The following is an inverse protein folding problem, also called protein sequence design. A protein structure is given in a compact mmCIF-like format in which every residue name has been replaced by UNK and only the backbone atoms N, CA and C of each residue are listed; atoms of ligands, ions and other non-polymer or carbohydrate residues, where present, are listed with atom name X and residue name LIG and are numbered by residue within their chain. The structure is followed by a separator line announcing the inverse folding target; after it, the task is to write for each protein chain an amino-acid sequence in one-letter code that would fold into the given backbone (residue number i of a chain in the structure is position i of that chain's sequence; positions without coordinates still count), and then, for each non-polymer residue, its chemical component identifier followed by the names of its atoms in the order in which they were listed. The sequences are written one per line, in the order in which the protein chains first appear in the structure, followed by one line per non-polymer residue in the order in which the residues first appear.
data_IF_574585823929
#
_entry.id   IF_574585823929
#
_cell.length_a   1.000
_cell.length_b   1.000
_cell.length_c   1.000
_cell.angle_alpha   90.00
_cell.angle_beta   90.00
_cell.angle_gamma   90.00
#
_symmetry.space_group_name_H-M   'P 1'
#
loop_
_entity.id
_entity.type
_entity.pdbx_description
1 polymer ?
#
# COMPACT_ATOMS: atom_id res chain seq x y z
N UNK A 1 -25.11 -23.26 -0.60
CA UNK A 1 -23.80 -22.86 -0.18
C UNK A 1 -24.44 -22.04 1.03
N UNK A 2 -24.34 -23.03 2.10
CA UNK A 2 -24.68 -22.38 3.43
C UNK A 2 -24.09 -20.86 4.13
N UNK A 3 -24.97 -19.92 4.06
CA UNK A 3 -24.78 -18.71 5.05
C UNK A 3 -23.42 -19.29 5.78
N UNK A 4 -22.42 -18.38 6.15
CA UNK A 4 -21.41 -18.38 7.11
C UNK A 4 -22.51 -17.04 7.76
N UNK A 5 -22.95 -17.40 9.00
CA UNK A 5 -23.21 -16.04 9.84
C UNK A 5 -21.94 -15.36 10.00
N UNK A 6 -21.78 -14.24 9.89
CA UNK A 6 -20.36 -13.38 10.50
C UNK A 6 -20.85 -12.85 12.04
N UNK A 7 -20.04 -13.43 12.69
CA UNK A 7 -19.90 -12.74 14.06
C UNK A 7 -19.66 -11.87 14.16
N UNK A 8 -20.03 -10.74 15.04
CA UNK A 8 -19.43 -9.93 15.23
C UNK A 8 -17.91 -9.55 15.77
N UNK A 9 -17.52 -11.33 16.53
CA UNK A 9 -16.29 -11.85 17.05
C UNK A 9 -15.19 -12.00 15.84
N UNK A 10 -15.69 -11.79 14.85
CA UNK A 10 -15.03 -11.99 13.50
C UNK A 10 -13.18 -11.03 13.65
N UNK A 11 -12.39 -11.12 13.77
CA UNK A 11 -10.93 -10.40 13.54
C UNK A 11 -10.40 -10.30 12.00
N UNK A 12 -9.87 -9.29 11.71
CA UNK A 12 -9.07 -8.59 10.76
C UNK A 12 -7.89 -8.27 11.28
N UNK A 13 -6.95 -8.04 10.16
CA UNK A 13 -5.52 -7.74 10.39
C UNK A 13 -5.77 -6.48 9.18
N UNK A 14 -5.68 -5.08 9.12
CA UNK A 14 -5.71 -4.13 8.21
C UNK A 14 -4.46 -3.74 7.65
N UNK A 15 -3.88 -4.54 6.65
CA UNK A 15 -3.34 -3.91 5.91
C UNK A 15 -3.33 -2.86 4.90
N UNK A 16 -2.05 -2.39 4.11
CA UNK A 16 -2.21 -1.50 3.34
C UNK A 16 -2.07 -2.68 2.21
N UNK A 17 -2.54 -2.01 1.31
CA UNK A 17 -2.69 -2.56 -0.41
C UNK A 17 -1.27 -2.15 -0.87
N UNK A 18 -0.59 -3.20 -1.41
CA UNK A 18 1.27 -2.48 -1.23
C UNK A 18 0.99 -2.54 -3.06
N UNK A 19 0.96 -3.86 -3.69
CA UNK A 19 0.98 -4.19 -4.94
C UNK A 19 0.43 -4.01 -6.16
N UNK A 20 -0.74 -2.90 -5.70
CA UNK A 20 -1.86 -2.05 -6.65
C UNK A 20 -1.73 -0.65 -6.78
N UNK A 21 -0.72 -0.30 -8.00
CA UNK A 21 -1.01 1.09 -7.55
C UNK A 21 -1.46 2.21 -7.54
N UNK A 22 -2.87 1.66 -7.69
CA UNK A 22 -4.77 2.35 -7.79
C UNK A 22 -4.33 2.94 -6.23
N UNK A 23 -3.60 2.11 -5.52
CA UNK A 23 -3.78 2.40 -3.89
C UNK A 23 -2.57 2.87 -3.15
N UNK A 24 -1.44 3.06 -3.44
CA UNK A 24 -0.35 3.96 -3.24
C UNK A 24 -0.92 4.93 -1.83
N UNK A 25 0.66 4.81 -1.31
CA UNK A 25 0.76 5.55 -0.18
C UNK A 25 1.28 6.90 -0.02
N UNK A 26 1.14 7.36 1.38
CA UNK A 26 2.14 8.76 1.40
C UNK A 26 3.38 8.20 1.94
N UNK A 27 4.52 9.06 1.57
CA UNK A 27 5.74 8.89 1.83
C UNK A 27 6.04 10.70 2.78
N UNK A 28 7.07 10.74 3.89
CA UNK A 28 7.25 12.20 3.95
C UNK A 28 8.08 13.01 3.08
N UNK A 29 7.78 14.06 2.77
CA UNK A 29 8.52 14.81 2.08
C UNK A 29 9.93 15.66 2.55
N UNK A 30 9.84 15.67 3.88
CA UNK A 30 10.81 15.70 4.61
C UNK A 30 11.13 14.74 6.32
N UNK A 31 12.31 14.27 5.99
CA UNK A 31 12.55 13.05 6.82
C UNK A 31 12.63 14.23 8.51
N UNK A 32 11.66 14.67 9.31
CA UNK A 32 11.90 14.56 10.61
C UNK A 32 12.23 13.00 10.84
N UNK A 33 13.06 12.90 11.79
CA UNK A 33 13.91 11.44 12.35
C UNK A 33 13.07 11.22 13.02
N UNK A 34 11.89 11.39 13.89
CA UNK A 34 10.82 11.01 14.98
C UNK A 34 10.20 12.22 15.52
N UNK A 35 9.36 12.47 16.11
CA UNK A 35 8.93 13.45 17.46
C UNK A 35 9.52 12.96 18.81
N UNK A 36 9.40 11.59 18.80
CA UNK A 36 9.91 11.53 20.32
C UNK A 36 11.53 10.97 20.80
N UNK A 37 12.35 11.39 19.67
CA UNK A 37 13.80 11.24 19.98
C UNK A 37 14.00 9.69 19.46
N UNK A 38 13.63 9.05 18.47
CA UNK A 38 13.49 7.56 17.69
C UNK A 38 14.37 8.10 16.89
N UNK A 39 15.21 7.04 16.31
CA UNK A 39 15.61 7.10 14.81
C UNK A 39 14.73 7.04 13.36
N UNK A 40 13.80 6.61 13.45
CA UNK A 40 12.27 6.97 12.34
C UNK A 40 11.35 7.47 12.59
N UNK A 41 10.00 7.83 12.23
CA UNK A 41 8.61 8.23 12.44
C UNK A 41 7.99 7.23 12.78
N UNK A 42 8.55 5.82 11.96
CA UNK A 42 7.75 4.52 12.60
C UNK A 42 7.91 3.84 14.02
N UNK A 43 8.96 4.37 14.36
CA UNK A 43 9.55 3.99 15.79
C UNK A 43 8.33 5.16 17.37
N UNK A 44 8.00 6.07 16.04
CA UNK A 44 7.23 6.86 17.58
C UNK A 44 6.29 6.05 17.92
N UNK A 45 5.40 5.51 17.03
CA UNK A 45 4.05 4.52 16.80
C UNK A 45 4.21 3.54 17.85
N UNK A 46 5.59 2.96 18.11
CA UNK A 46 5.74 1.85 18.48
C UNK A 46 6.09 2.02 19.99
N UNK A 47 5.72 0.40 20.85
CA UNK A 47 6.72 0.97 22.07
C UNK A 47 7.76 1.47 22.43
N UNK A 48 7.85 2.28 23.44
CA UNK A 48 8.75 3.02 24.60
C UNK A 48 9.95 1.55 25.11
N UNK A 49 9.16 0.62 25.65
CA UNK A 49 10.09 -0.57 26.59
C UNK A 49 9.70 -1.66 26.13
N UNK A 50 10.41 -2.21 24.78
CA UNK A 50 9.97 -3.51 24.09
C UNK A 50 10.36 -4.81 25.18
N UNK A 51 10.53 -4.76 26.14
CA UNK A 51 10.92 -5.45 27.85
C UNK A 51 9.52 -5.79 28.54
N UNK A 52 8.26 -5.40 28.26
CA UNK A 52 7.23 -5.83 28.84
C UNK A 52 6.21 -5.86 28.18
N UNK A 53 5.13 -6.57 28.06
CA UNK A 53 4.12 -6.44 27.49
C UNK A 53 2.72 -6.05 28.02
N UNK A 54 3.03 -5.44 29.09
CA UNK A 54 1.70 -4.00 29.57
C UNK A 54 2.72 -2.38 28.95
N UNK A 55 3.00 -2.98 27.92
CA UNK A 55 3.31 -1.31 27.22
C UNK A 55 2.03 -0.69 26.44
N UNK A 56 2.53 0.57 26.85
CA UNK A 56 1.15 1.64 26.55
C UNK A 56 1.39 2.50 25.61
N UNK A 57 0.78 2.59 24.41
CA UNK A 57 0.97 3.35 23.36
C UNK A 57 1.13 4.60 23.69
N UNK A 58 2.22 4.80 22.86
CA UNK A 58 2.51 6.36 23.09
C UNK A 58 2.06 7.61 22.68
N UNK A 59 1.36 8.22 23.15
CA UNK A 59 0.81 9.74 22.83
C UNK A 59 1.46 10.90 21.77
N UNK A 60 0.96 11.10 20.86
CA UNK A 60 2.31 11.81 19.94
C UNK A 60 0.97 13.49 19.49
N UNK A 61 -0.41 13.69 20.10
CA UNK A 61 -0.95 14.88 19.81
C UNK A 61 -0.15 15.57 20.03
N UNK A 62 0.61 15.63 21.23
CA UNK A 62 1.43 16.94 22.10
C UNK A 62 3.01 17.48 21.42
N UNK A 63 3.13 16.32 20.86
CA UNK A 63 4.48 16.71 20.10
C UNK A 63 4.17 16.38 18.61
N UNK A 64 3.01 16.51 17.93
CA UNK A 64 2.58 16.21 16.00
C UNK A 64 2.22 17.73 15.61
N UNK A 65 3.56 18.11 14.78
CA UNK A 65 3.45 19.13 14.26
C UNK A 65 2.58 18.54 12.94
N UNK A 66 1.99 19.17 12.29
CA UNK A 66 1.31 18.72 10.48
C UNK A 66 2.32 18.54 9.84
N UNK A 67 1.88 16.87 9.02
CA UNK A 67 3.69 16.74 8.62
C UNK A 67 3.29 17.07 6.85
N UNK A 68 4.09 17.54 6.55
CA UNK A 68 4.22 17.43 4.82
C UNK A 68 4.67 15.76 4.11
N UNK A 69 3.49 15.74 3.49
CA UNK A 69 3.56 14.47 2.93
C UNK A 69 3.71 14.56 1.77
N UNK A 70 4.23 13.63 0.18
CA UNK A 70 4.35 13.70 -0.97
C UNK A 70 3.64 11.97 -1.43
N UNK A 71 3.63 11.67 -2.33
CA UNK A 71 3.16 10.10 -2.84
C UNK A 71 2.29 10.26 -3.51
N UNK A 72 1.83 9.54 -4.15
CA UNK A 72 0.94 8.84 -5.56
C UNK A 72 -0.75 9.10 -4.81
N UNK A 73 -0.91 8.82 -4.09
CA UNK A 73 -2.24 8.74 -3.34
C UNK A 73 -3.21 9.66 -4.33
N UNK A 74 -4.54 8.51 -4.65
CA UNK A 74 -5.17 8.85 -5.07
C UNK A 74 -6.59 9.39 -4.46
N UNK A 75 -7.18 9.88 -4.88
CA UNK A 75 -8.07 11.17 -3.73
C UNK A 75 -9.42 9.85 -3.56
N UNK A 76 -9.76 9.02 -4.27
CA UNK A 76 -10.98 7.41 -4.10
C UNK A 76 -9.88 6.92 -2.34
N UNK A 77 -8.42 6.82 -2.79
CA UNK A 77 -7.90 6.36 -1.60
C UNK A 77 -8.02 6.58 -0.16
N UNK A 78 -8.92 6.03 0.73
CA UNK A 78 -9.48 6.53 1.78
C UNK A 78 -8.39 5.32 2.88
N UNK A 79 -7.55 4.99 2.61
CA UNK A 79 -6.92 4.02 3.63
C UNK A 79 -5.13 4.28 2.83
N UNK A 80 -4.77 4.98 2.54
CA UNK A 80 -3.25 5.13 1.70
C UNK A 80 -2.09 4.76 2.57
N UNK A 81 -2.00 4.71 3.78
CA UNK A 81 -1.19 4.74 4.70
C UNK A 81 0.10 5.67 4.78
N UNK A 82 1.13 5.88 5.58
CA UNK A 82 2.31 6.44 5.62
C UNK A 82 3.50 6.23 5.85
N UNK A 83 4.65 5.86 4.96
CA UNK A 83 5.62 5.31 5.02
C UNK A 83 5.32 3.97 5.10
N UNK A 84 4.52 3.29 4.32
CA UNK A 84 4.00 1.78 3.91
C UNK A 84 3.46 1.15 5.36
N UNK A 85 3.26 1.90 6.47
CA UNK A 85 2.94 0.88 7.81
C UNK A 85 1.99 2.15 9.04
N UNK A 86 2.44 2.92 8.81
CA UNK A 86 2.03 4.06 9.66
C UNK A 86 -0.07 3.90 8.98
N UNK A 87 -1.02 4.05 9.83
CA UNK A 87 -2.43 4.24 9.25
C UNK A 87 -2.35 5.33 9.13
N UNK A 88 -3.31 5.87 8.32
CA UNK A 88 -3.49 7.15 7.45
C UNK A 88 -4.80 7.35 6.88
N UNK A 89 -5.81 8.09 7.05
CA UNK A 89 -7.35 7.83 6.75
C UNK A 89 -7.50 9.41 6.20
N UNK A 90 -8.44 9.30 4.70
CA UNK A 90 -9.19 10.60 4.24
C UNK A 90 -9.93 10.88 5.47
N UNK A 91 -10.14 12.59 5.20
CA UNK A 91 -11.29 13.26 5.57
C UNK A 91 -12.46 12.38 5.19
N UNK A 92 -13.01 11.43 3.98
CA UNK A 92 -13.88 10.74 3.75
C UNK A 92 -13.98 9.69 4.95
N UNK A 93 -12.92 8.96 5.25
CA UNK A 93 -12.94 8.05 6.09
C UNK A 93 -13.14 8.48 7.51
N UNK A 94 -12.49 9.60 7.95
CA UNK A 94 -12.50 10.04 9.42
C UNK A 94 -13.96 10.27 9.59
N UNK A 95 -14.64 10.91 8.54
CA UNK A 95 -16.01 11.61 8.86
C UNK A 95 -16.99 10.26 9.27
N UNK A 96 -16.74 9.02 8.47
CA UNK A 96 -17.58 7.62 8.56
C UNK A 96 -16.97 6.66 9.69
N UNK A 97 -15.57 7.01 10.13
CA UNK A 97 -15.24 5.98 11.33
C UNK A 97 -14.91 7.01 12.66
N UNK A 98 -15.32 8.21 12.38
CA UNK A 98 -14.98 8.89 13.52
C UNK A 98 -15.14 8.11 14.87
N UNK A 99 -16.57 7.88 15.33
CA UNK A 99 -17.05 7.10 16.44
C UNK A 99 -16.53 5.90 17.00
N UNK A 100 -15.53 4.90 15.34
CA UNK A 100 -14.25 4.54 16.19
C UNK A 100 -13.09 4.76 16.35
N UNK A 101 -12.37 5.72 15.79
CA UNK A 101 -11.53 5.89 15.73
C UNK A 101 -10.98 6.94 16.73
N UNK A 102 -11.83 8.07 16.62
CA UNK A 102 -11.80 8.90 18.05
C UNK A 102 -11.54 8.42 19.66
N UNK A 103 -12.50 6.96 20.01
CA UNK A 103 -11.45 7.01 21.48
C UNK A 103 -10.36 5.68 20.98
N UNK A 104 -10.15 4.98 20.23
CA UNK A 104 -9.17 3.87 19.74
C UNK A 104 -8.05 4.54 19.54
N UNK A 105 -7.46 6.04 19.80
CA UNK A 105 -6.37 6.36 18.83
C UNK A 105 -6.87 8.28 18.77
N UNK A 106 -5.20 8.65 18.22
CA UNK A 106 -4.67 10.01 17.96
C UNK A 106 -5.04 10.03 16.24
N UNK A 107 -5.93 11.11 16.03
CA UNK A 107 -6.01 11.91 14.67
C UNK A 107 -4.92 12.50 14.50
N UNK A 108 -3.70 12.27 14.11
CA UNK A 108 -2.53 13.33 13.62
C UNK A 108 -2.46 13.71 12.02
N UNK A 109 -2.50 15.28 12.09
CA UNK A 109 -2.64 15.76 10.72
C UNK A 109 -1.97 15.69 9.58
N UNK A 110 -1.78 15.01 8.57
CA UNK A 110 -1.09 15.06 7.34
C UNK A 110 -1.39 16.87 6.67
N UNK A 111 0.08 17.45 5.81
CA UNK A 111 -0.21 18.58 4.75
C UNK A 111 -0.40 17.73 3.51
N UNK A 112 -1.28 17.58 2.84
CA UNK A 112 -1.28 16.99 1.45
C UNK A 112 -1.75 18.05 0.42
N UNK A 113 -1.46 17.98 -0.70
CA UNK A 113 -1.98 18.93 -1.72
C UNK A 113 -3.70 18.24 -2.13
N UNK A 114 -3.59 16.85 -1.81
CA UNK A 114 -5.06 16.14 -2.18
C UNK A 114 -6.13 16.15 -1.67
N UNK A 115 -5.53 16.89 -0.62
CA UNK A 115 -6.70 17.03 0.57
C UNK A 115 -6.68 16.69 1.80
N UNK A 116 -7.65 16.64 3.00
CA UNK A 116 -6.63 16.39 4.44
C UNK A 116 -7.02 15.08 4.84
N UNK A 117 -5.63 14.71 5.01
CA UNK A 117 -5.39 13.44 5.31
C UNK A 117 -5.18 13.13 7.36
N UNK A 118 -5.31 12.40 7.85
CA UNK A 118 -4.87 12.04 9.03
C UNK A 118 -3.62 11.01 9.07
N UNK A 119 -2.78 11.00 9.69
CA UNK A 119 -2.02 9.24 10.28
C UNK A 119 -2.61 9.22 11.47
N UNK A 120 -3.25 8.06 11.75
CA UNK A 120 -3.68 7.48 13.32
C UNK A 120 -2.78 6.25 13.69
N UNK A 121 -2.73 7.37 14.96
CA UNK A 121 -1.89 6.40 15.91
C UNK A 121 -3.09 5.65 17.16
N UNK A 122 -2.67 4.52 16.70
CA UNK A 122 -3.76 3.90 17.30
C UNK A 122 -3.45 3.56 18.74
N UNK A 123 -3.75 3.73 19.68
CA UNK A 123 -3.86 3.91 21.58
C UNK A 123 -4.08 2.34 22.10
N UNK A 124 -5.24 2.00 21.69
CA UNK A 124 -5.90 0.70 21.67
C UNK A 124 -4.74 -0.37 22.09
N UNK A 125 -4.85 -0.59 23.03
CA UNK A 125 -3.75 -2.35 22.99
C UNK A 125 -4.46 -2.71 24.06
N UNK A 126 -5.07 -4.26 22.99
CA UNK A 126 -5.79 -5.08 23.82
C UNK A 126 -5.15 -6.03 24.33
N UNK A 127 -4.93 -6.90 25.48
CA UNK A 127 -4.83 -8.14 25.78
C UNK A 127 -6.03 -9.56 25.37
N UNK A 128 -5.97 -9.75 24.43
CA UNK A 128 -6.82 -10.55 23.97
C UNK A 128 -7.05 -11.81 23.13
N UNK A 129 -5.26 -11.87 23.02
CA UNK A 129 -4.93 -13.31 22.34
C UNK A 129 -4.99 -14.42 23.81
N UNK A 130 -5.39 -15.60 23.40
CA UNK A 130 -4.75 -16.80 24.19
C UNK A 130 -3.97 -17.15 23.34
N UNK A 131 -2.40 -17.00 24.04
CA UNK A 131 -1.03 -17.27 23.65
C UNK A 131 -1.17 -18.73 23.84
N UNK A 132 -1.63 -19.52 24.93
CA UNK A 132 -1.43 -20.56 24.83
C UNK A 132 -2.57 -21.30 23.51
N UNK A 133 -3.54 -21.35 23.07
CA UNK A 133 -3.89 -21.99 22.29
C UNK A 133 -3.92 -21.04 20.79
N UNK A 134 -3.08 -19.84 20.65
CA UNK A 134 -2.57 -19.96 19.57
C UNK A 134 -1.33 -20.36 19.37
N UNK A 135 -0.92 -20.41 17.85
CA UNK A 135 0.23 -20.84 17.35
C UNK A 135 1.18 -20.07 17.00
N UNK A 136 2.40 -19.20 17.54
CA UNK A 136 3.12 -18.34 18.19
C UNK A 136 4.75 -18.84 17.97
N UNK A 137 5.30 -18.07 17.11
CA UNK A 137 6.86 -18.02 16.76
C UNK A 137 7.65 -16.96 17.67
N UNK A 138 8.48 -17.10 18.93
CA UNK A 138 8.70 -16.12 19.32
C UNK A 138 10.01 -15.45 19.51
N UNK A 139 10.12 -14.38 19.33
CA UNK A 139 10.86 -14.01 19.94
C UNK A 139 11.70 -13.38 21.05
N UNK A 140 10.34 -13.26 22.14
CA UNK A 140 10.66 -13.60 23.18
C UNK A 140 9.87 -13.65 24.05
N UNK A 141 9.35 -15.01 24.71
CA UNK A 141 8.18 -15.24 25.25
C UNK A 141 7.72 -15.17 26.44
N UNK A 142 6.48 -14.80 26.66
CA UNK A 142 5.52 -14.20 26.04
C UNK A 142 5.30 -12.88 25.89
N UNK A 143 6.60 -12.21 25.59
CA UNK A 143 6.12 -10.42 25.38
C UNK A 143 6.16 -10.36 23.91
N UNK A 144 7.65 -10.35 23.03
CA UNK A 144 7.17 -10.47 21.70
C UNK A 144 7.26 -11.21 20.84
N UNK A 145 6.50 -11.75 19.77
CA UNK A 145 6.17 -12.59 18.71
C UNK A 145 7.18 -12.11 17.53
N UNK A 146 7.86 -13.09 16.35
CA UNK A 146 8.11 -12.64 15.35
C UNK A 146 7.08 -13.24 14.54
N UNK A 147 6.18 -14.27 14.71
CA UNK A 147 5.22 -14.15 13.68
C UNK A 147 3.40 -14.97 14.69
N UNK A 148 2.95 -14.87 14.50
CA UNK A 148 1.75 -15.65 15.13
C UNK A 148 0.72 -16.94 13.49
N UNK A 149 1.21 -17.86 13.80
CA UNK A 149 0.96 -18.44 12.37
C UNK A 149 -0.81 -19.12 12.46
N UNK A 150 -1.15 -18.91 13.58
CA UNK A 150 -2.86 -19.33 13.96
C UNK A 150 -2.88 -18.58 15.15
N UNK A 151 -4.15 -17.38 15.25
CA UNK A 151 -4.58 -16.95 15.99
C UNK A 151 -5.81 -17.24 17.04
N UNK A 152 -5.80 -17.39 18.39
CA UNK A 152 -7.23 -17.46 19.21
C UNK A 152 -7.10 -15.99 20.22
N UNK A 153 -8.62 -15.84 19.89
CA UNK A 153 -8.40 -14.78 20.47
C UNK A 153 -9.81 -15.00 21.17
N UNK A 154 -9.97 -14.10 22.72
CA UNK A 154 -11.00 -14.15 23.60
C UNK A 154 -12.30 -13.23 23.16
N UNK A 155 -13.40 -14.08 22.89
CA UNK A 155 -14.76 -13.72 22.28
C UNK A 155 -15.19 -12.51 22.99
N UNK A 156 -15.16 -12.59 24.38
CA UNK A 156 -15.78 -11.72 25.74
C UNK A 156 -15.03 -10.44 25.47
N UNK A 157 -13.12 -10.54 25.47
CA UNK A 157 -12.54 -9.32 25.26
C UNK A 157 -12.48 -8.37 24.25
N UNK A 158 -13.04 -8.60 23.12
CA UNK A 158 -13.57 -8.51 21.78
C UNK A 158 -14.81 -7.81 21.74
N UNK A 159 -15.73 -7.91 22.40
CA UNK A 159 -17.05 -7.40 22.09
C UNK A 159 -16.73 -5.84 22.30
N UNK A 160 -15.84 -5.34 22.79
CA UNK A 160 -15.88 -3.46 23.01
C UNK A 160 -15.09 -3.22 22.11
N UNK A 161 -14.54 -3.84 21.43
CA UNK A 161 -13.35 -3.44 20.58
C UNK A 161 -13.74 -3.36 18.86
N UNK A 162 -12.87 -2.35 18.12
CA UNK A 162 -13.21 -1.70 17.00
C UNK A 162 -11.52 -1.81 16.29
N UNK A 163 -11.16 -1.01 16.76
CA UNK A 163 -9.47 -0.80 15.83
C UNK A 163 -8.77 -0.72 16.91
N UNK A 164 -7.68 -2.11 17.42
CA UNK A 164 -6.50 -2.14 18.43
C UNK A 164 -5.72 -2.57 17.86
N UNK A 165 -4.32 -2.91 18.42
CA UNK A 165 -2.81 -3.59 18.43
C UNK A 165 -3.05 -4.42 19.88
N UNK A 166 -2.32 -5.57 19.40
CA UNK A 166 -2.35 -6.47 20.35
C UNK A 166 -0.86 -6.69 20.85
N UNK A 167 -0.39 -6.60 22.65
CA UNK A 167 0.95 -6.64 22.86
C UNK A 167 1.77 -7.20 22.38
N UNK A 168 1.83 -8.76 21.53
CA UNK A 168 2.43 -9.73 20.70
C UNK A 168 3.34 -9.02 19.72
N UNK A 169 2.49 -8.59 19.27
CA UNK A 169 3.21 -7.94 17.57
C UNK A 169 2.49 -6.21 17.85
N UNK A 170 3.66 -5.31 18.44
CA UNK A 170 3.03 -3.97 18.05
C UNK A 170 3.55 -3.36 17.30
N UNK A 171 2.67 -2.35 16.36
CA UNK A 171 2.54 -1.92 14.96
C UNK A 171 1.80 -2.28 14.12
N UNK A 172 1.03 -3.74 14.20
CA UNK A 172 0.14 -4.42 13.42
C UNK A 172 -1.37 -3.88 13.88
N UNK A 173 -2.02 -3.66 12.99
CA UNK A 173 -3.79 -2.64 13.77
C UNK A 173 -4.47 -3.81 13.33
N UNK A 174 -5.45 -4.33 14.35
CA UNK A 174 -6.88 -5.34 14.32
C UNK A 174 -7.73 -4.78 14.35
N UNK A 175 -8.88 -4.85 13.54
CA UNK A 175 -9.71 -4.41 13.42
C UNK A 175 -11.25 -5.77 13.47
N UNK A 176 -12.71 -5.34 14.22
CA UNK A 176 -13.21 -5.97 14.19
C UNK A 176 -14.39 -6.12 12.85
N UNK A 177 -15.40 -7.56 12.83
CA UNK A 177 -15.63 -7.24 11.44
C UNK A 177 -17.06 -5.80 11.67
N UNK A 178 -17.15 -5.36 12.82
CA UNK A 178 -18.14 -3.93 13.22
C UNK A 178 -17.49 -2.71 12.51
N UNK A 179 -16.23 -3.03 12.59
CA UNK A 179 -15.25 -1.75 11.26
C UNK A 179 -15.35 -2.08 9.98
N UNK A 180 -14.73 -3.41 9.63
CA UNK A 180 -15.19 -3.72 8.32
C UNK A 180 -16.41 -3.21 7.57
N UNK A 181 -17.38 -3.54 8.23
CA UNK A 181 -19.13 -3.59 7.90
C UNK A 181 -19.14 -2.25 7.90
N UNK A 182 -19.04 -1.23 8.52
CA UNK A 182 -18.92 0.61 8.15
C UNK A 182 -17.90 0.98 7.47
N UNK A 183 -16.84 0.63 6.66
CA UNK A 183 -16.20 0.67 5.99
C UNK A 183 -16.46 0.16 4.59
N UNK A 184 -17.28 -0.95 4.28
CA UNK A 184 -17.87 -1.42 3.29
C UNK A 184 -19.19 -0.60 2.68
N UNK A 185 -19.90 -0.80 4.19
CA UNK A 185 -21.43 0.14 3.86
C UNK A 185 -21.48 1.69 3.33
N UNK A 186 -20.20 1.93 3.52
CA UNK A 186 -20.23 3.42 2.91
C UNK A 186 -19.19 3.98 1.78
N UNK A 187 -18.99 2.11 1.54
CA UNK A 187 -17.94 2.61 0.00
C UNK A 187 -16.70 3.31 0.05
N UNK A 188 -16.41 3.04 1.28
CA UNK A 188 -14.41 3.44 1.35
C UNK A 188 -13.79 2.53 0.88
N UNK A 189 -12.65 3.06 0.36
CA UNK A 189 -11.42 2.53 -0.35
C UNK A 189 -10.00 2.29 -0.01
N UNK A 190 -9.03 1.66 -0.68
CA UNK A 190 -7.90 1.32 -0.05
C UNK A 190 -7.92 0.06 1.70
N UNK A 191 -9.11 -0.05 1.83
CA UNK A 191 -8.54 -0.98 3.12
C UNK A 191 -8.29 -2.73 2.38
N UNK A 192 -7.32 -3.38 3.18
CA UNK A 192 -7.00 -4.60 3.27
C UNK A 192 -7.53 -4.97 4.20
N UNK A 193 -8.74 -6.02 4.15
CA UNK A 193 -9.01 -7.12 5.64
C UNK A 193 -8.41 -7.99 5.50
N UNK A 194 -7.25 -8.74 6.25
CA UNK A 194 -6.71 -10.02 6.29
C UNK A 194 -7.75 -10.84 7.41
N UNK A 195 -8.65 -11.78 6.75
CA UNK A 195 -9.37 -12.08 8.22
C UNK A 195 -8.66 -13.31 8.78
N UNK A 196 -7.72 -13.24 10.29
CA UNK A 196 -7.62 -13.86 11.35
C UNK A 196 -7.73 -14.62 12.07
N UNK A 197 -9.55 -14.45 12.36
CA UNK A 197 -10.15 -15.38 13.92
C UNK A 197 -11.26 -15.22 13.37
N UNK A 198 -12.46 -16.31 13.98
CA UNK A 198 -11.76 -17.31 13.70
C UNK A 198 -11.92 -17.82 12.38
N UNK A 199 -10.86 -19.16 12.44
CA UNK A 199 -10.58 -19.61 10.94
C UNK A 199 -10.65 -21.08 11.15
N UNK A 200 -10.89 -21.55 10.24
CA UNK A 200 -11.65 -23.13 10.23
C UNK A 200 -9.97 -24.32 10.81
N UNK A 201 -9.78 -25.25 11.12
CA UNK A 201 -9.07 -26.17 10.67
C UNK A 201 -8.45 -26.44 9.54
N UNK A 202 -7.03 -26.58 9.36
CA UNK A 202 -5.88 -26.59 8.26
C UNK A 202 -6.57 -25.09 6.96
N UNK A 203 -6.86 -24.09 7.75
CA UNK A 203 -6.99 -22.91 7.16
C UNK A 203 -6.22 -21.88 7.20
N UNK A 204 -5.50 -21.41 7.08
CA UNK A 204 -3.96 -20.33 7.09
C UNK A 204 -4.32 -19.00 6.46
N UNK A 205 -4.18 -17.61 7.92
CA UNK A 205 -4.81 -16.58 7.20
C UNK A 205 -3.53 -16.02 5.85
N UNK A 206 -2.34 -16.42 5.94
CA UNK A 206 -1.66 -16.69 4.85
C UNK A 206 -2.07 -16.49 3.53
N UNK A 207 -2.75 -17.77 3.37
CA UNK A 207 -2.78 -18.40 2.48
C UNK A 207 -4.19 -17.23 1.71
N UNK A 208 -5.45 -17.39 2.50
CA UNK A 208 -6.28 -16.22 2.43
C UNK A 208 -5.85 -15.04 2.11
N UNK A 209 -5.02 -14.59 2.69
CA UNK A 209 -3.73 -12.88 1.95
C UNK A 209 -3.63 -13.11 0.32
N UNK A 210 -3.05 -13.89 0.33
CA UNK A 210 -2.75 -14.43 -1.08
C UNK A 210 -3.48 -14.51 -2.05
N UNK A 211 -4.61 -15.51 -1.63
CA UNK A 211 -5.89 -15.60 -2.77
C UNK A 211 -6.20 -14.00 -2.60
N UNK A 212 -6.74 -13.53 -1.91
CA UNK A 212 -7.30 -12.14 -2.09
C UNK A 212 -6.19 -10.92 -2.87
N UNK A 213 -4.80 -10.86 -2.34
CA UNK A 213 -3.98 -10.10 -3.33
C UNK A 213 -4.39 -10.51 -5.49
N UNK A 214 -4.65 -11.86 -5.49
CA UNK A 214 -4.58 -12.52 -6.46
C UNK A 214 -5.99 -12.18 -7.12
N UNK A 215 -7.19 -11.83 -6.11
CA UNK A 215 -8.02 -10.97 -6.54
C UNK A 215 -8.14 -9.67 -6.87
N UNK A 216 -7.96 -8.93 -6.57
CA UNK A 216 -7.42 -7.44 -6.49
C UNK A 216 -6.92 -7.30 -7.67
N UNK A 217 -5.90 -8.35 -8.11
CA UNK A 217 -5.31 -7.71 -9.37
C UNK A 217 -5.64 -8.00 -10.55
N UNK A 218 -7.17 -8.48 -10.50
CA UNK A 218 -7.78 -8.36 -11.82
C UNK A 218 -9.57 -8.10 -11.39
N UNK A 219 -9.51 -7.16 -10.26
CA UNK A 219 -10.65 -7.03 -9.93
C UNK A 219 -11.00 -5.57 -10.70
N UNK A 220 -12.53 -5.43 -11.27
CA UNK A 220 -12.70 -4.83 -12.00
C UNK A 220 -12.01 -4.69 -13.23
N UNK A 221 -11.29 -5.33 -14.28
CA UNK A 221 -10.81 -5.74 -15.42
C UNK A 221 -11.51 -6.46 -15.86
N UNK A 222 -11.29 -6.49 -17.53
CA UNK A 222 -11.67 -7.52 -18.46
C UNK A 222 -11.43 -8.59 -17.96
N UNK A 223 -11.92 -10.03 -18.40
CA UNK A 223 -11.62 -11.35 -18.18
C UNK A 223 -10.20 -11.86 -19.18
N UNK A 224 -9.39 -12.45 -17.86
CA UNK A 224 -7.67 -12.66 -17.92
C UNK A 224 -7.12 -11.51 -18.22
N UNK A 225 -7.06 -10.21 -17.68
CA UNK A 225 -6.08 -9.27 -17.34
C UNK A 225 -6.19 -9.00 -16.08
N UNK A 226 -5.14 -8.51 -15.59
CA UNK A 226 -4.54 -8.30 -14.83
C UNK A 226 -4.15 -6.61 -14.21
N UNK A 227 -4.31 -5.47 -13.42
CA UNK A 227 -3.46 -5.00 -13.45
C UNK A 227 -1.94 -4.65 -13.99
N UNK A 228 -1.43 -5.82 -13.56
CA UNK A 228 -0.24 -5.32 -14.00
C UNK A 228 0.27 -6.58 -15.10
N UNK A 229 -0.92 -7.40 -15.94
CA UNK A 229 -0.73 -8.42 -16.85
C UNK A 229 0.30 -8.09 -18.13
N UNK A 230 0.39 -7.01 -18.43
CA UNK A 230 0.99 -6.18 -19.70
C UNK A 230 2.03 -5.22 -19.48
N UNK A 231 3.17 -4.80 -20.12
CA UNK A 231 3.99 -3.95 -20.12
C UNK A 231 4.21 -3.45 -21.45
N UNK A 232 4.61 -1.96 -21.29
CA UNK A 232 5.18 -0.91 -22.22
C UNK A 232 6.25 -1.23 -21.77
N UNK A 233 7.25 -1.28 -22.51
CA UNK A 233 8.93 -1.24 -22.39
C UNK A 233 9.11 -0.02 -23.45
N UNK A 234 9.45 1.36 -23.03
CA UNK A 234 10.12 2.35 -23.88
C UNK A 234 12.01 2.51 -23.93
N UNK A 235 12.77 2.09 -24.71
CA UNK A 235 14.31 1.88 -25.18
C UNK A 235 14.53 3.26 -25.25
N UNK A 236 15.60 3.55 -24.67
CA UNK A 236 15.80 5.57 -25.03
C UNK A 236 17.76 4.96 -25.17
N UNK A 237 17.84 4.78 -26.51
CA UNK A 237 19.51 4.74 -26.89
C UNK A 237 20.27 5.78 -26.51
N UNK A 238 21.46 5.55 -26.10
CA UNK A 238 22.37 6.32 -25.94
C UNK A 238 23.09 7.57 -27.17
N UNK A 239 23.20 8.33 -27.58
CA UNK A 239 23.66 9.41 -28.49
C UNK A 239 25.03 9.02 -29.29
N UNK A 240 25.36 9.13 -30.41
CA UNK A 240 26.78 8.94 -30.74
C UNK A 240 27.25 7.14 -29.99
N UNK A 241 26.93 6.55 -30.33
CA UNK A 241 27.69 5.30 -29.85
C UNK A 241 28.18 5.19 -28.27
N UNK A 242 28.23 5.99 -27.71
CA UNK A 242 28.07 5.59 -26.01
C UNK A 242 27.90 4.78 -25.56
N UNK A 243 28.75 4.12 -24.61
CA UNK A 243 28.31 2.99 -23.75
C UNK A 243 27.66 2.94 -22.28
N UNK A 244 27.86 4.42 -22.06
CA UNK A 244 27.55 4.85 -20.36
C UNK A 244 26.51 6.03 -20.45
N UNK A 245 25.71 6.58 -19.36
CA UNK A 245 25.10 7.36 -19.58
C UNK A 245 26.13 8.88 -18.90
N UNK A 246 25.61 10.00 -19.01
CA UNK A 246 26.20 10.87 -18.78
C UNK A 246 25.39 11.35 -17.51
N UNK A 247 25.68 12.68 -16.59
CA UNK A 247 24.67 13.07 -15.77
C UNK A 247 23.31 13.89 -16.32
N UNK A 248 24.14 14.42 -17.80
CA UNK A 248 22.85 14.90 -18.42
C UNK A 248 21.99 13.71 -19.46
N UNK A 249 22.24 12.98 -19.50
CA UNK A 249 21.45 11.97 -20.18
C UNK A 249 20.57 11.17 -18.73
N UNK A 250 20.98 11.17 -17.48
CA UNK A 250 20.19 11.07 -16.08
C UNK A 250 19.17 11.99 -15.98
N UNK A 251 19.57 13.51 -15.95
CA UNK A 251 18.84 14.63 -15.88
C UNK A 251 17.65 14.22 -17.03
N UNK A 252 17.96 14.14 -18.08
CA UNK A 252 16.79 13.76 -19.26
C UNK A 252 16.02 12.86 -19.22
N UNK A 253 16.34 11.40 -18.32
CA UNK A 253 16.07 10.17 -17.98
C UNK A 253 14.73 10.76 -17.03
N UNK A 254 15.17 11.49 -16.09
CA UNK A 254 14.22 11.76 -14.85
C UNK A 254 13.43 12.71 -15.39
N UNK A 255 13.74 13.39 -16.14
CA UNK A 255 12.03 14.52 -17.03
C UNK A 255 11.50 14.32 -17.43
N UNK A 256 11.67 12.52 -18.33
CA UNK A 256 10.89 11.90 -19.06
C UNK A 256 10.03 11.30 -18.60
N UNK A 257 10.64 10.61 -17.16
CA UNK A 257 9.79 9.90 -16.32
C UNK A 257 9.01 10.54 -15.61
N UNK A 258 9.23 11.63 -14.76
CA UNK A 258 8.44 12.47 -14.10
C UNK A 258 7.02 13.35 -15.46
N UNK A 259 7.18 13.47 -16.37
CA UNK A 259 6.18 13.72 -17.65
C UNK A 259 5.35 12.38 -17.34
N UNK A 260 6.06 11.43 -17.85
CA UNK A 260 5.49 10.24 -18.41
C UNK A 260 4.62 9.76 -17.39
N UNK A 261 5.03 9.87 -15.72
CA UNK A 261 4.21 9.67 -14.55
C UNK A 261 3.00 10.67 -14.58
N UNK A 262 3.58 11.73 -14.51
CA UNK A 262 2.05 13.16 -14.39
C UNK A 262 1.36 12.72 -15.57
N UNK A 263 1.47 11.90 -16.79
CA UNK A 263 0.61 11.48 -17.43
C UNK A 263 -0.66 10.18 -17.27
N UNK A 264 0.34 9.61 -16.51
CA UNK A 264 -0.80 7.84 -16.07
C UNK A 264 -1.17 8.39 -14.97
N UNK A 265 -0.69 9.26 -13.97
CA UNK A 265 -1.14 9.20 -12.50
C UNK A 265 -2.34 10.88 -13.21
N UNK A 266 -3.16 9.90 -12.65
CA UNK A 266 -4.83 10.67 -12.11
C UNK A 266 -4.97 11.03 -11.15
N UNK A 267 -4.77 11.60 -10.19
CA UNK A 267 -5.08 11.69 -9.06
C UNK A 267 -6.82 12.32 -8.22
N UNK A 268 -7.44 12.41 -9.05
CA UNK A 268 -8.28 13.33 -9.62
C UNK A 268 -9.94 12.76 -9.64
N UNK A 269 -9.43 11.50 -11.11
CA UNK A 269 -10.94 10.91 -11.17
C UNK A 269 -10.83 9.68 -11.76
N UNK A 270 -12.12 9.17 -11.50
CA UNK A 270 -12.52 7.69 -12.01
C UNK A 270 -12.54 6.71 -12.85
N UNK A 271 -10.83 7.51 -13.88
CA UNK A 271 -10.46 7.67 -15.28
C UNK A 271 -9.73 5.71 -14.90
N UNK A 272 -9.94 4.73 -15.63
CA UNK A 272 -10.08 3.47 -15.66
C UNK A 272 -8.56 3.69 -15.53
N UNK A 273 -8.01 2.61 -14.41
CA UNK A 273 -6.11 2.66 -14.58
C UNK A 273 -5.81 2.15 -15.45
N UNK A 274 -5.02 2.84 -16.52
CA UNK A 274 -4.19 2.37 -18.01
C UNK A 274 -3.09 1.93 -17.80
N UNK A 275 -2.39 2.40 -16.79
CA UNK A 275 -0.79 1.78 -16.06
C UNK A 275 0.19 2.67 -15.31
N UNK A 276 1.25 2.29 -14.82
CA UNK A 276 2.38 3.03 -13.28
C UNK A 276 3.58 2.51 -15.15
N UNK A 277 4.61 3.96 -14.31
CA UNK A 277 5.92 3.24 -14.10
C UNK A 277 6.62 2.48 -13.47
N UNK A 278 7.20 1.20 -13.68
CA UNK A 278 7.76 0.75 -12.31
C UNK A 278 9.28 1.04 -12.19
N UNK A 279 9.74 1.61 -13.58
CA UNK A 279 11.14 1.89 -13.27
C UNK A 279 11.56 1.53 -14.15
N UNK A 280 12.92 1.88 -14.36
CA UNK A 280 14.15 1.67 -15.08
C UNK A 280 15.29 0.57 -15.15
N UNK A 281 15.62 0.75 -15.82
CA UNK A 281 16.82 0.15 -16.32
C UNK A 281 18.20 0.17 -16.77
N UNK A 282 19.70 0.13 -17.09
CA UNK A 282 20.69 0.77 -18.07
C UNK A 282 21.24 -0.89 -18.44
N UNK A 283 21.04 -0.90 -20.05
CA UNK A 283 21.65 -2.47 -20.38
C UNK A 283 22.13 -1.60 -21.32
N UNK A 284 23.67 -2.16 -21.97
CA UNK A 284 23.90 -2.05 -23.36
C UNK A 284 23.87 -0.77 -24.26
N UNK A 285 24.17 0.43 -23.93
CA UNK A 285 24.10 1.69 -23.99
C UNK A 285 22.48 2.04 -24.32
N UNK A 286 21.54 1.95 -23.67
CA UNK A 286 20.68 2.42 -23.78
C UNK A 286 20.01 1.80 -22.11
N UNK A 287 18.75 3.20 -22.15
CA UNK A 287 17.85 3.23 -20.42
C UNK A 287 16.65 2.16 -21.25
N UNK A 288 16.17 1.43 -20.46
CA UNK A 288 14.79 1.05 -20.20
C UNK A 288 14.37 1.30 -19.51
N UNK A 289 12.63 1.52 -19.46
CA UNK A 289 11.75 2.36 -18.83
C UNK A 289 10.84 1.29 -18.72
N UNK A 290 10.06 0.75 -17.62
CA UNK A 290 8.81 -0.14 -17.48
C UNK A 290 7.82 0.78 -17.44
N UNK A 291 6.88 0.45 -17.94
CA UNK A 291 5.44 0.44 -17.85
C UNK A 291 4.71 -1.04 -17.24
N UNK A 292 3.87 -0.98 -16.40
CA UNK A 292 2.92 -2.53 -16.64
C UNK A 292 1.37 -1.46 -16.53
N UNK A 293 0.83 -2.28 -17.26
CA UNK A 293 -0.65 -2.20 -17.14
C UNK A 293 -1.61 -3.23 -17.37
N UNK A 294 -2.79 -2.97 -17.75
CA UNK A 294 -4.11 -3.73 -18.15
C UNK A 294 -3.86 -4.50 -19.47
N UNK A 295 -3.78 -3.18 -20.08
CA UNK A 295 -3.71 -3.48 -21.73
C UNK A 295 -3.05 -2.18 -22.10
N UNK A 296 -1.95 -3.18 -22.87
CA UNK A 296 -1.17 -2.49 -23.70
C UNK A 296 -1.08 -1.82 -24.94
N UNK A 297 -2.31 -2.36 -25.13
CA UNK A 297 -2.72 -1.42 -26.43
C UNK A 297 -3.48 -0.04 -26.44
N UNK A 298 -3.99 -0.12 -24.98
CA UNK A 298 -4.65 1.27 -24.66
C UNK A 298 -3.81 2.07 -23.92
N UNK A 299 -2.83 1.40 -23.21
CA UNK A 299 -1.64 2.23 -22.76
C UNK A 299 -1.34 2.97 -23.91
N UNK A 300 -0.56 2.72 -25.02
CA UNK A 300 -0.23 2.75 -26.44
C UNK A 300 -0.40 3.66 -26.63
N UNK A 301 -1.94 3.69 -26.95
CA UNK A 301 -2.71 4.86 -27.96
C UNK A 301 -2.64 6.07 -27.14
N UNK A 302 -2.96 5.99 -25.60
CA UNK A 302 -2.85 7.26 -24.81
C UNK A 302 -2.21 7.64 -24.32
N UNK A 303 -0.27 7.15 -25.03
CA UNK A 303 0.62 7.91 -24.84
C UNK A 303 1.05 8.65 -25.96
N UNK A 304 0.18 7.67 -26.77
CA UNK A 304 0.78 8.38 -28.51
C UNK A 304 1.38 10.15 -28.56
N UNK A 305 0.75 11.43 -28.49
CA UNK A 305 0.90 12.24 -28.38
C UNK A 305 2.37 12.86 -27.45
N UNK A 306 2.28 12.20 -26.34
CA UNK A 306 3.27 12.24 -25.81
C UNK A 306 4.73 11.26 -26.04
N UNK A 307 4.91 10.41 -27.02
CA UNK A 307 5.66 9.76 -27.36
C UNK A 307 6.65 10.73 -28.60
N UNK A 308 5.72 11.58 -29.62
CA UNK A 308 6.04 12.38 -30.42
C UNK A 308 7.06 13.48 -30.00
N UNK A 309 6.87 13.73 -28.24
CA UNK A 309 7.43 14.72 -27.52
C UNK A 309 8.89 14.82 -26.63
N UNK A 310 9.02 13.51 -26.72
CA UNK A 310 9.87 13.03 -25.74
C UNK A 310 11.26 13.88 -26.20
N UNK A 311 11.96 14.22 -25.35
CA UNK A 311 13.06 15.21 -25.24
C UNK A 311 14.15 14.08 -24.72
N UNK A 312 14.87 13.62 -26.04
CA UNK A 312 15.65 12.70 -25.84
C UNK A 312 16.29 12.33 -27.65
N UNK A 313 18.23 12.65 -27.23
CA UNK A 313 18.61 12.74 -28.26
C UNK A 313 19.17 11.93 -29.16
N UNK A 314 19.20 10.64 -28.66
CA UNK A 314 19.24 9.07 -29.00
C UNK A 314 18.51 8.58 -30.01
N UNK A 315 17.98 7.51 -30.65
CA UNK A 315 16.99 6.71 -31.01
C UNK A 315 16.14 6.45 -29.63
N UNK A 316 14.60 6.49 -29.89
CA UNK A 316 13.81 6.01 -29.37
C UNK A 316 12.94 4.82 -29.79
N UNK A 317 12.48 3.68 -29.20
CA UNK A 317 11.89 2.42 -29.28
C UNK A 317 10.62 2.24 -28.31
N UNK A 318 9.68 2.25 -29.08
CA UNK A 318 8.66 1.80 -28.01
C UNK A 318 8.04 -0.10 -28.08
N UNK A 319 7.91 -0.90 -27.35
CA UNK A 319 7.82 -2.09 -26.94
C UNK A 319 6.46 -2.18 -26.19
N UNK A 320 5.68 -2.88 -27.06
CA UNK A 320 4.52 -3.52 -26.43
C UNK A 320 5.09 -5.09 -26.32
N UNK A 321 5.04 -5.81 -24.88
CA UNK A 321 4.62 -6.85 -24.30
C UNK A 321 3.16 -7.30 -23.77
N UNK A 322 2.70 -8.42 -24.57
CA UNK A 322 1.76 -9.11 -23.87
C UNK A 322 2.19 -9.90 -23.02
N UNK A 323 2.48 -9.48 -21.40
CA UNK A 323 2.93 -10.25 -20.69
C UNK A 323 3.47 -8.91 -19.45
N UNK A 324 4.25 -9.41 -18.24
CA UNK A 324 4.57 -8.88 -17.37
C UNK A 324 5.77 -8.61 -17.64
N UNK A 325 6.46 -7.95 -17.48
CA UNK A 325 7.91 -7.05 -17.71
C UNK A 325 9.06 -8.31 -17.44
N UNK A 326 9.00 -8.79 -16.71
CA UNK A 326 9.71 -9.73 -16.33
C UNK A 326 9.46 -10.95 -16.72
N UNK A 327 8.16 -11.64 -17.80
CA UNK A 327 8.17 -13.00 -18.40
C UNK A 327 8.67 -12.91 -19.53
N UNK A 328 9.67 -14.20 -19.15
CA UNK A 328 10.60 -13.94 -20.75
C UNK A 328 10.29 -14.52 -22.20
N UNK A 329 8.53 -15.25 -21.73
CA UNK A 329 8.22 -15.76 -23.03
C UNK A 329 6.83 -14.92 -23.62
N UNK A 330 6.82 -13.52 -22.97
CA UNK A 330 6.22 -12.29 -23.56
C UNK A 330 6.04 -12.07 -24.79
N UNK A 331 4.83 -12.06 -25.90
CA UNK A 331 5.40 -11.84 -27.11
C UNK A 331 5.92 -10.12 -27.14
N UNK A 332 6.34 -9.90 -27.99
CA UNK A 332 7.01 -8.11 -28.26
C UNK A 332 6.44 -7.74 -29.33
N UNK A 333 5.99 -6.85 -29.50
CA UNK A 333 5.61 -6.12 -30.34
C UNK A 333 6.19 -4.51 -30.82
N UNK A 334 7.20 -4.59 -31.63
CA UNK A 334 7.75 -2.83 -31.61
C UNK A 334 6.56 -1.56 -32.29
N UNK A 335 6.58 -1.04 -31.69
CA UNK A 335 6.02 0.70 -32.43
C UNK A 335 6.46 1.37 -33.23
N UNK A 336 6.36 1.71 -34.34
CA UNK A 336 7.00 3.03 -35.17
C UNK A 336 6.67 4.37 -34.57
#
# INVERSE_FOLDING_TARGET
MSDVSFSSQTVYELEPILDDPRFEGFAQKIYPNSFRSGKSLAADFLPENWNSRDWVAPTLSDLWEPLEVIGRVRKFNDYPCLNMSIPAFSERAVAVLHDMLSPNGELLRLLSDLGNYWAFNVTTVADVLDWRRSDIKWNRKPIHASIIERYEFSAELLSELEIFQIPELPGNVYVTEVFRRRVEENGLQGFNFIRLWPLPPNVSWSRLAREQSKRQETQDLPSGQSIKGNSLVIRLMLPNGLQEPTNEHWARLSAILNNLDALLLDTDSATPYIGSVEGHDVVQAEFRVFCSCPDVDELSAQIQEWRERIDWDGPTQFVKRYGHFTDPDAKEVVIE
#
